data_IF_692214140791
#
_entry.id   IF_692214140791
#
_cell.length_a   1.000
_cell.length_b   1.000
_cell.length_c   1.000
_cell.angle_alpha   90.00
_cell.angle_beta   90.00
_cell.angle_gamma   90.00
#
_symmetry.space_group_name_H-M   'P 1'
#
loop_
_entity.id
_entity.type
_entity.pdbx_description
1 polymer ?
#
# COMPACT_ATOMS: atom_id res chain seq x y z
N UNK A 1 4.60 -2.57 9.12
CA UNK A 1 3.05 -2.53 8.38
C UNK A 1 2.62 -1.00 8.76
N UNK A 2 2.66 -1.11 10.04
CA UNK A 2 1.69 0.48 10.26
C UNK A 2 2.24 1.50 9.65
N UNK A 3 3.44 1.90 9.39
CA UNK A 3 4.09 2.94 8.44
C UNK A 3 3.52 3.14 6.58
N UNK A 4 3.80 1.67 6.52
CA UNK A 4 3.32 1.13 5.29
C UNK A 4 2.04 1.52 4.88
N UNK A 5 0.81 1.05 5.59
CA UNK A 5 -0.62 1.39 5.69
C UNK A 5 -0.93 2.78 5.70
N UNK A 6 -0.59 3.44 6.66
CA UNK A 6 -0.59 4.98 6.83
C UNK A 6 -0.34 5.53 5.77
N UNK A 7 0.97 4.86 4.97
CA UNK A 7 1.37 6.05 3.72
C UNK A 7 0.47 5.48 2.20
N UNK A 8 0.49 4.32 2.25
CA UNK A 8 -0.48 3.60 1.20
C UNK A 8 -1.65 4.73 1.51
N UNK A 9 -2.47 4.67 2.78
CA UNK A 9 -3.83 5.87 2.29
C UNK A 9 -3.84 7.23 2.33
N UNK A 10 -2.82 8.01 2.60
CA UNK A 10 -1.88 8.82 1.96
C UNK A 10 -2.07 9.33 0.00
N UNK A 11 -1.60 8.19 -0.11
CA UNK A 11 -1.15 7.80 -1.68
C UNK A 11 -2.65 7.63 -2.32
N UNK A 12 -3.72 6.79 -1.95
CA UNK A 12 -4.67 6.61 -2.00
C UNK A 12 -5.76 8.17 -2.12
N UNK A 13 -5.28 8.86 -0.60
CA UNK A 13 -5.92 10.29 -0.88
C UNK A 13 -5.92 11.20 -1.98
N UNK A 14 -4.39 11.07 -2.50
CA UNK A 14 -4.51 12.11 -3.51
C UNK A 14 -4.55 11.60 -4.72
N UNK A 15 -5.19 10.39 -5.19
CA UNK A 15 -5.01 9.42 -6.51
C UNK A 15 -6.67 9.25 -6.27
N UNK A 16 -7.57 9.11 -5.49
CA UNK A 16 -9.16 8.65 -5.14
C UNK A 16 -9.52 8.74 -4.28
N UNK A 17 -10.80 9.36 -3.85
CA UNK A 17 -11.47 10.19 -2.81
C UNK A 17 -11.86 8.88 -1.63
N UNK A 18 -11.80 7.60 -2.39
CA UNK A 18 -12.35 6.27 -1.40
C UNK A 18 -11.86 5.22 -1.34
N UNK A 19 -11.75 4.34 -0.95
CA UNK A 19 -11.72 3.37 -1.65
C UNK A 19 -12.62 2.38 -2.03
N UNK A 20 -13.87 2.66 -2.19
CA UNK A 20 -14.58 1.62 -3.76
C UNK A 20 -13.67 2.84 -5.26
N UNK A 21 -13.63 4.02 -4.84
CA UNK A 21 -12.97 4.48 -5.98
C UNK A 21 -11.80 3.88 -6.64
N UNK A 22 -10.95 3.51 -5.36
CA UNK A 22 -9.46 2.43 -5.62
C UNK A 22 -10.38 1.09 -6.92
N UNK A 23 -11.39 0.17 -6.34
CA UNK A 23 -11.74 -0.68 -7.05
C UNK A 23 -12.64 -0.34 -7.73
N UNK A 24 -13.09 0.75 -8.11
CA UNK A 24 -13.99 0.90 -9.36
C UNK A 24 -12.69 1.29 -10.44
N UNK A 25 -11.70 1.73 -10.49
CA UNK A 25 -10.82 2.20 -10.93
C UNK A 25 -9.60 1.51 -11.34
N UNK A 26 -9.68 -0.17 -11.12
CA UNK A 26 -8.32 -0.56 -10.38
C UNK A 26 -8.78 -2.26 -10.54
N UNK A 27 -8.14 -3.14 -10.70
CA UNK A 27 -8.69 -4.50 -10.52
C UNK A 27 -8.57 -5.16 -9.25
N UNK A 28 -8.75 -4.29 -8.30
CA UNK A 28 -8.77 -4.47 -6.93
C UNK A 28 -10.39 -5.12 -6.52
N UNK A 29 -10.92 -5.11 -5.49
CA UNK A 29 -12.19 -5.31 -4.61
C UNK A 29 -11.89 -4.76 -3.90
N UNK A 30 -12.70 -3.97 -2.59
CA UNK A 30 -12.64 -2.91 -2.07
C UNK A 30 -12.07 -3.73 -0.70
N UNK A 31 -12.63 -4.71 -0.33
CA UNK A 31 -12.36 -5.62 1.16
C UNK A 31 -11.08 -5.90 0.65
N UNK A 32 -10.46 -6.76 -0.23
CA UNK A 32 -9.00 -6.73 -0.68
C UNK A 32 -8.02 -5.88 -0.29
N UNK A 33 -8.47 -4.53 -1.06
CA UNK A 33 -7.71 -3.48 -0.80
C UNK A 33 -7.77 -2.95 0.83
N UNK A 34 -8.47 -2.94 1.01
CA UNK A 34 -9.13 -2.17 2.49
C UNK A 34 -8.05 -2.65 3.73
N UNK A 35 -8.00 -4.08 3.71
CA UNK A 35 -7.09 -4.89 4.59
C UNK A 35 -5.62 -4.27 4.53
N UNK A 36 -5.22 -3.92 3.25
CA UNK A 36 -3.70 -3.43 3.08
C UNK A 36 -3.66 -1.92 3.87
N UNK A 37 -4.58 -1.11 3.85
CA UNK A 37 -4.86 0.28 4.82
C UNK A 37 -4.78 0.12 5.63
N UNK A 38 -5.35 -0.89 6.14
CA UNK A 38 -5.61 -1.12 7.94
C UNK A 38 -4.27 -1.75 8.48
N UNK A 39 -3.01 -2.12 7.66
CA UNK A 39 -2.12 -3.03 8.12
C UNK A 39 -2.32 -4.68 8.32
N UNK A 40 -3.43 -5.46 7.92
CA UNK A 40 -3.91 -6.65 7.90
C UNK A 40 -3.29 -7.25 6.92
N UNK A 41 -2.62 -7.09 6.00
CA UNK A 41 -2.71 -8.25 5.43
C UNK A 41 -0.84 -7.93 4.78
N UNK A 42 -0.43 -8.79 4.39
CA UNK A 42 1.07 -8.81 3.48
C UNK A 42 1.20 -9.32 1.81
N UNK A 43 0.97 -8.21 1.15
CA UNK A 43 0.93 -7.70 -0.36
C UNK A 43 1.95 -8.54 -0.84
N UNK A 44 1.88 -9.13 -1.50
CA UNK A 44 2.47 -9.51 -2.74
C UNK A 44 3.33 -8.69 -3.34
N UNK A 45 4.67 -9.03 -4.07
CA UNK A 45 4.94 -8.17 -5.14
C UNK A 45 3.89 -7.90 -6.15
N UNK A 46 3.73 -8.88 -6.85
CA UNK A 46 2.71 -8.78 -7.66
C UNK A 46 1.36 -8.05 -7.80
N UNK A 47 0.72 -7.93 -6.20
CA UNK A 47 0.35 -6.82 -5.58
C UNK A 47 0.16 -5.57 -4.94
N UNK A 48 1.69 -5.13 -5.17
CA UNK A 48 2.35 -3.94 -5.13
C UNK A 48 2.58 -3.14 -6.28
N UNK A 49 2.84 -4.47 -7.35
CA UNK A 49 2.87 -3.48 -8.73
C UNK A 49 1.57 -3.05 -9.34
N UNK A 50 0.34 -3.91 -9.08
CA UNK A 50 -1.16 -3.76 -9.08
C UNK A 50 -1.42 -2.41 -8.80
N UNK A 51 -0.89 -2.21 -7.12
CA UNK A 51 -0.76 -0.81 -6.59
C UNK A 51 -0.56 0.39 -7.26
N UNK A 52 0.57 0.21 -7.73
CA UNK A 52 1.59 1.18 -8.41
C UNK A 52 1.11 1.71 -9.42
N UNK A 53 0.22 0.48 -10.51
CA UNK A 53 -0.44 0.62 -11.60
C UNK A 53 -1.58 1.61 -11.30
N UNK A 54 -2.94 1.00 -10.60
CA UNK A 54 -3.99 1.69 -9.78
C UNK A 54 -3.09 2.89 -9.77
N UNK A 55 -2.23 3.38 -9.11
CA UNK A 55 -2.42 4.50 -8.65
C UNK A 55 -1.00 5.51 -9.71
N UNK A 56 -0.87 4.81 -10.81
CA UNK A 56 -0.12 5.68 -11.55
C UNK A 56 1.59 6.56 -11.39
N UNK A 57 2.23 5.23 -10.34
CA UNK A 57 3.23 5.99 -10.04
C UNK A 57 4.32 4.81 -9.71
N UNK A 58 5.45 4.97 -9.63
CA UNK A 58 6.70 3.96 -10.03
C UNK A 58 6.32 3.31 -8.21
N UNK A 59 7.15 2.19 -8.23
CA UNK A 59 6.64 1.42 -7.43
C UNK A 59 7.18 1.32 -6.06
N UNK A 60 8.70 2.06 -6.17
CA UNK A 60 9.12 2.57 -5.11
C UNK A 60 8.14 3.92 -4.33
N UNK A 61 7.81 4.60 -4.97
CA UNK A 61 6.92 5.48 -4.09
C UNK A 61 5.95 5.06 -3.06
N UNK A 62 5.41 3.51 -3.01
CA UNK A 62 4.81 2.65 -2.31
C UNK A 62 5.72 2.49 -1.05
N UNK A 63 7.08 2.58 -0.95
CA UNK A 63 7.81 2.64 -0.13
C UNK A 63 8.53 3.85 0.73
N UNK A 64 8.38 4.80 -0.11
CA UNK A 64 9.02 6.07 0.52
C UNK A 64 8.56 6.68 2.47
N UNK A 65 8.82 5.92 2.87
CA UNK A 65 8.66 6.09 4.39
C UNK A 65 10.10 5.45 5.05
N UNK A 66 9.76 6.07 6.45
CA UNK A 66 10.85 5.95 7.40
C UNK A 66 10.86 4.20 7.93
N UNK A 67 11.34 2.89 7.76
CA UNK A 67 11.78 1.76 8.03
C UNK A 67 12.50 1.96 9.40
N UNK A 68 11.73 1.31 10.30
CA UNK A 68 12.00 1.05 11.51
C UNK A 68 12.72 -1.20 11.23
N UNK A 69 14.26 -0.50 10.61
CA UNK A 69 15.02 -1.61 10.44
C UNK A 69 15.56 -2.13 11.96
N UNK A 70 15.63 -1.30 12.83
CA UNK A 70 16.37 -1.27 14.14
C UNK A 70 15.46 -2.53 14.83
N UNK A 71 13.63 -3.15 14.61
CA UNK A 71 12.68 -3.58 15.73
C UNK A 71 13.21 -4.90 14.66
N UNK A 72 13.42 -5.19 13.40
CA UNK A 72 14.19 -6.46 12.74
C UNK A 72 15.80 -6.64 13.14
N UNK A 73 16.62 -5.95 13.31
CA UNK A 73 17.99 -6.23 13.66
C UNK A 73 18.49 -7.58 13.39
N UNK A 74 19.20 -8.19 12.83
CA UNK A 74 19.65 -9.41 12.69
C UNK A 74 21.01 -9.30 13.33
N UNK A 75 21.23 -10.29 14.85
CA UNK A 75 22.32 -10.05 15.40
C UNK A 75 23.56 -10.98 14.89
N UNK A 76 24.90 -10.56 14.61
CA UNK A 76 26.01 -11.58 14.26
C UNK A 76 26.00 -12.69 14.90
#
# INVERSE_FOLDING_TARGET
MKAFSEHLKEIRKDKYNSMDAVAQNSAFDSSNYNKYENGKGNPTIETLLKMASAFNIPPKELFDFDFDIEKYKIDE
#
